data_IF_759911812387
#
_entry.id   IF_759911812387
#
_cell.length_a   1.000
_cell.length_b   1.000
_cell.length_c   1.000
_cell.angle_alpha   90.00
_cell.angle_beta   90.00
_cell.angle_gamma   90.00
#
_symmetry.space_group_name_H-M   'P 1'
#
loop_
_entity.id
_entity.type
_entity.pdbx_description
1 polymer ?
#
# COMPACT_ATOMS: atom_id res chain seq x y z
N UNK A 1 -6.67 -8.67 8.43
CA UNK A 1 -5.69 -9.45 8.11
C UNK A 1 -4.06 -9.37 8.78
N UNK A 2 -4.24 -10.27 9.96
CA UNK A 2 -2.67 -10.12 10.31
C UNK A 2 -1.22 -10.64 9.21
N UNK A 3 -0.65 -9.60 8.46
CA UNK A 3 0.31 -9.75 7.19
C UNK A 3 1.60 -10.28 8.36
N UNK A 4 1.56 -9.90 9.28
CA UNK A 4 2.97 -10.48 9.72
C UNK A 4 3.18 -11.98 9.96
N UNK A 5 1.89 -12.53 9.39
CA UNK A 5 2.05 -13.95 9.77
C UNK A 5 2.11 -14.94 7.96
N UNK A 6 2.35 -13.75 6.96
CA UNK A 6 1.79 -14.54 6.04
C UNK A 6 3.41 -13.67 5.11
N UNK A 7 3.51 -14.55 4.02
CA UNK A 7 5.13 -14.29 3.43
C UNK A 7 4.59 -13.10 1.74
N UNK A 8 3.19 -13.09 1.48
CA UNK A 8 2.90 -12.20 0.71
C UNK A 8 1.30 -11.98 0.81
N UNK A 9 0.21 -11.32 0.27
CA UNK A 9 -0.87 -10.83 -0.11
C UNK A 9 -1.25 -10.37 -1.19
N UNK A 10 -2.37 -10.95 -1.92
CA UNK A 10 -2.45 -10.90 -2.89
C UNK A 10 -4.08 -10.14 -2.60
N UNK A 11 -3.99 -8.80 -3.60
CA UNK A 11 -5.22 -7.72 -3.30
C UNK A 11 -6.50 -8.02 -4.06
N UNK A 12 -7.53 -8.08 -3.73
CA UNK A 12 -8.66 -8.03 -5.00
C UNK A 12 -8.47 -6.12 -5.60
N UNK A 13 -8.55 -6.35 -6.72
CA UNK A 13 -8.92 -5.29 -7.83
C UNK A 13 -9.43 -4.30 -7.53
N UNK A 14 -10.77 -4.44 -6.98
CA UNK A 14 -12.08 -3.56 -7.10
C UNK A 14 -12.00 -3.08 -5.58
N UNK A 15 -11.52 -4.03 -4.76
CA UNK A 15 -11.58 -3.61 -2.91
C UNK A 15 -10.16 -2.50 -2.47
N UNK A 16 -8.77 -2.78 -3.46
CA UNK A 16 -7.52 -1.85 -3.64
C UNK A 16 -8.17 -0.80 -3.94
N UNK A 17 -8.84 -0.09 -5.08
CA UNK A 17 -9.49 0.97 -5.64
C UNK A 17 -10.45 1.68 -4.92
N UNK A 18 -11.49 0.70 -4.04
CA UNK A 18 -12.06 1.37 -3.26
C UNK A 18 -11.60 2.35 -2.16
N UNK A 19 -10.49 1.37 -2.13
CA UNK A 19 -9.48 1.36 -0.48
C UNK A 19 -8.78 2.87 -0.81
N UNK A 20 -8.41 3.13 -2.21
CA UNK A 20 -7.46 4.69 -2.91
C UNK A 20 -8.00 5.55 -2.94
N UNK A 21 -9.70 5.51 -3.50
CA UNK A 21 -10.13 6.27 -3.92
C UNK A 21 -10.59 6.90 -2.32
N UNK A 22 -11.10 6.24 -1.56
CA UNK A 22 -10.89 6.42 -0.08
C UNK A 22 -10.27 7.79 0.68
N UNK A 23 -8.82 7.09 0.12
CA UNK A 23 -7.79 7.48 0.83
C UNK A 23 -7.57 9.06 0.21
N UNK A 24 -7.54 9.35 -1.29
CA UNK A 24 -7.55 9.96 -2.27
C UNK A 24 -8.42 11.58 -2.04
N UNK A 25 -9.56 11.14 -1.69
CA UNK A 25 -10.73 11.70 -1.50
C UNK A 25 -11.30 12.38 0.43
N UNK A 26 -10.00 11.49 1.04
CA UNK A 26 -10.39 11.73 2.82
C UNK A 26 -9.33 13.25 2.64
N UNK A 27 -9.76 14.28 3.76
CA UNK A 27 -9.21 14.99 4.35
C UNK A 27 -7.60 14.44 5.58
N UNK A 28 -6.87 15.57 5.70
CA UNK A 28 -5.79 15.13 6.78
C UNK A 28 -5.92 14.41 8.18
N UNK A 29 -6.83 14.96 8.56
CA UNK A 29 -7.50 14.80 9.89
C UNK A 29 -8.51 13.54 9.80
N UNK A 30 -9.18 13.01 8.79
CA UNK A 30 -10.15 11.88 8.52
C UNK A 30 -9.39 10.49 8.55
N UNK A 31 -7.43 10.89 7.86
CA UNK A 31 -6.67 10.17 7.68
C UNK A 31 -6.39 9.82 9.03
N UNK A 32 -5.81 10.85 9.69
CA UNK A 32 -5.23 11.00 11.15
C UNK A 32 -6.53 9.88 11.90
N UNK A 33 -7.48 9.61 11.40
CA UNK A 33 -8.28 8.82 12.81
C UNK A 33 -8.32 7.44 11.81
N UNK A 34 -7.97 7.02 11.21
CA UNK A 34 -8.11 5.78 10.44
C UNK A 34 -6.92 5.02 11.44
N UNK A 35 -7.57 3.90 11.27
CA UNK A 35 -6.71 2.58 12.39
C UNK A 35 -5.21 2.34 11.56
N UNK A 36 -4.76 1.97 12.66
CA UNK A 36 -3.03 2.16 12.10
C UNK A 36 -2.56 2.63 11.40
N UNK A 37 -3.03 3.95 10.99
CA UNK A 37 -1.65 5.30 10.45
C UNK A 37 -1.06 5.89 11.32
N UNK A 38 0.33 5.92 11.40
CA UNK A 38 1.53 6.26 11.90
C UNK A 38 1.41 7.90 10.86
N UNK A 39 1.73 8.76 11.95
CA UNK A 39 1.64 10.17 11.69
C UNK A 39 2.53 10.44 10.08
N UNK A 40 3.91 9.93 10.40
CA UNK A 40 4.45 9.86 8.74
C UNK A 40 3.52 9.54 7.36
N UNK A 41 2.57 8.55 7.57
CA UNK A 41 1.98 7.94 6.48
C UNK A 41 0.98 9.01 6.54
N UNK A 42 0.39 9.57 7.33
CA UNK A 42 -0.86 10.79 6.86
C UNK A 42 -0.73 11.19 6.02
N UNK A 43 0.54 12.18 5.93
CA UNK A 43 1.13 13.17 4.91
C UNK A 43 0.84 12.46 3.87
N UNK A 44 1.67 11.52 3.50
CA UNK A 44 2.02 10.80 2.24
C UNK A 44 1.64 9.76 1.60
N UNK A 45 0.38 9.22 2.00
CA UNK A 45 -0.44 8.30 1.95
C UNK A 45 -1.09 8.37 0.41
N UNK A 46 -1.84 9.25 0.23
CA UNK A 46 -2.56 10.35 -1.29
C UNK A 46 -1.33 10.01 -2.07
N UNK A 47 -0.17 10.51 -1.71
CA UNK A 47 0.59 10.37 -2.90
C UNK A 47 0.72 8.96 -3.17
N UNK A 48 1.29 8.32 -2.66
CA UNK A 48 1.58 6.81 -2.46
C UNK A 48 0.32 6.03 -3.26
N UNK A 49 -1.17 6.64 -3.46
CA UNK A 49 -2.43 5.93 -3.81
C UNK A 49 -2.30 6.57 -5.22
N UNK A 50 -2.33 7.79 -5.59
CA UNK A 50 -1.97 8.77 -6.91
C UNK A 50 -1.11 8.01 -7.95
N UNK A 51 0.11 7.82 -7.02
CA UNK A 51 1.12 7.25 -7.60
C UNK A 51 0.98 5.56 -8.42
N UNK A 52 0.56 4.70 -7.41
CA UNK A 52 0.29 2.97 -7.49
C UNK A 52 -0.57 3.19 -8.58
N UNK A 53 -1.80 3.65 -8.30
CA UNK A 53 -3.39 4.45 -9.68
C UNK A 53 -2.13 4.50 -10.65
N UNK A 54 -1.43 5.28 -10.46
CA UNK A 54 -1.23 5.66 -12.21
C UNK A 54 -0.43 4.84 -12.89
N UNK A 55 0.95 3.94 -11.97
CA UNK A 55 1.74 3.03 -12.55
C UNK A 55 1.19 1.70 -12.89
N UNK A 56 -0.11 1.13 -11.99
CA UNK A 56 -1.14 0.21 -12.43
C UNK A 56 -2.16 0.27 -14.19
N UNK A 57 -2.88 1.60 -13.74
CA UNK A 57 -3.54 1.79 -15.54
C UNK A 57 -2.50 2.19 -16.36
N UNK A 58 -1.22 2.70 -16.32
CA UNK A 58 -0.32 2.86 -17.69
C UNK A 58 0.21 1.53 -18.18
N UNK A 59 0.25 0.42 -16.80
CA UNK A 59 1.37 -0.47 -17.47
C UNK A 59 -0.24 -2.21 -17.45
N UNK A 60 -1.73 -1.19 -17.72
CA UNK A 60 -2.29 -2.26 -17.79
C UNK A 60 -2.36 -3.46 -16.73
N UNK A 61 -2.16 -3.01 -15.57
CA UNK A 61 -1.65 -4.01 -14.24
C UNK A 61 -3.41 -4.17 -13.59
N UNK A 62 -3.63 -5.79 -13.50
CA UNK A 62 -4.71 -6.29 -12.58
C UNK A 62 -4.84 -6.70 -11.97
N UNK A 63 -3.20 -7.12 -11.46
CA UNK A 63 -3.51 -7.74 -10.16
C UNK A 63 -2.17 -6.88 -9.67
N UNK A 64 -2.66 -7.44 -8.15
CA UNK A 64 -1.42 -6.63 -7.15
C UNK A 64 -1.25 -8.24 -5.91
N UNK A 65 -0.07 -7.79 -5.36
CA UNK A 65 0.53 -8.72 -4.43
C UNK A 65 1.26 -7.76 -3.63
N UNK A 66 1.20 -8.19 -2.30
CA UNK A 66 2.48 -7.20 -1.13
C UNK A 66 3.41 -8.67 -0.84
N UNK A 67 4.67 -8.10 -0.92
CA UNK A 67 5.25 -9.27 0.00
C UNK A 67 6.01 -8.43 0.78
N UNK A 68 5.93 -9.32 2.13
CA UNK A 68 6.33 -8.58 3.25
C UNK A 68 7.78 -8.43 3.13
N UNK A 69 8.47 -8.97 2.12
CA UNK A 69 9.98 -8.52 2.33
C UNK A 69 10.24 -7.06 1.42
N UNK A 70 11.18 -6.26 2.38
CA UNK A 70 11.39 -4.67 1.90
C UNK A 70 13.01 -5.01 1.48
N UNK A 71 13.71 -3.88 1.63
CA UNK A 71 14.67 -3.43 1.51
C UNK A 71 15.70 -4.51 2.84
N UNK A 72 15.33 -4.35 3.54
CA UNK A 72 16.68 -4.66 4.90
C UNK A 72 16.58 -6.78 4.67
N UNK A 73 15.22 -7.24 4.10
CA UNK A 73 15.61 -8.14 3.92
C UNK A 73 16.28 -9.11 2.58
N UNK A 74 16.22 -7.61 1.43
CA UNK A 74 16.96 -8.06 0.13
C UNK A 74 18.87 -7.55 0.80
N UNK A 75 18.50 -6.98 1.68
CA UNK A 75 20.43 -7.13 2.00
C UNK A 75 20.72 -7.77 2.79
N UNK A 76 19.58 -8.35 4.20
CA UNK A 76 20.16 -9.88 4.63
C UNK A 76 20.50 -10.88 3.76
N UNK A 77 19.21 -11.05 2.27
CA UNK A 77 19.51 -12.46 1.31
C UNK A 77 20.98 -11.99 1.09
N UNK A 78 21.97 -10.44 0.15
CA UNK A 78 22.73 -10.07 -0.31
C UNK A 78 24.03 -10.85 0.27
N UNK A 79 23.83 -11.19 2.06
CA UNK A 79 24.76 -11.19 2.99
C UNK A 79 24.90 -12.60 3.10
N UNK A 80 23.97 -12.91 2.73
CA UNK A 80 23.99 -15.25 2.69
C UNK A 80 24.54 -15.39 1.28
#
# INVERSE_FOLDING_TARGET
VDISKFKTYAFNYDEYIATTLKLINSTHQERAEMPGMIPLRIDMIVIAALITNYVMGRLKLNQLSLSTYDLKMGVLASLL
#
